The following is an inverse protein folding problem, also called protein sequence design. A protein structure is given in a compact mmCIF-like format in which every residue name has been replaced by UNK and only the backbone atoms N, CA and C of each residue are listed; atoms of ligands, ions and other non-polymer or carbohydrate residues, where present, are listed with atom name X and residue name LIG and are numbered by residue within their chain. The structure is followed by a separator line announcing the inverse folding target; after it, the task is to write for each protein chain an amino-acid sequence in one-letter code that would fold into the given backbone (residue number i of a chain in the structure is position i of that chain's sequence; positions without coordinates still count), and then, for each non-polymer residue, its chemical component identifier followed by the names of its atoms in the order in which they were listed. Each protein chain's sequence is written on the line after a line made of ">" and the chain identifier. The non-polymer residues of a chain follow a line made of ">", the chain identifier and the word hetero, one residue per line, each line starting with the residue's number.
data_IF_752402724807
#
_entry.id   IF_752402724807
#
_cell.length_a   1.000
_cell.length_b   1.000
_cell.length_c   1.000
_cell.angle_alpha   90.00
_cell.angle_beta   90.00
_cell.angle_gamma   90.00
#
_symmetry.space_group_name_H-M   'P 1'
#
loop_
_entity.id
_entity.type
_entity.pdbx_description
1 polymer ?
#
# COMPACT_ATOMS: atom_id res chain seq x y z
N UNK A 1 -7.89 15.83 -0.87
CA UNK A 1 -7.01 16.53 0.54
C UNK A 1 -5.56 15.67 1.05
N UNK A 2 -5.11 14.71 0.66
CA UNK A 2 -3.87 13.53 1.46
C UNK A 2 -2.76 14.11 0.56
N UNK A 3 -2.80 14.88 -0.48
CA UNK A 3 -1.64 15.50 -1.35
C UNK A 3 -1.37 17.02 -0.79
N UNK A 4 -2.47 17.39 0.13
CA UNK A 4 -2.65 18.83 0.34
C UNK A 4 -1.60 18.45 1.27
N UNK A 5 -2.29 17.93 2.23
CA UNK A 5 -1.72 17.43 3.96
C UNK A 5 -0.06 16.80 4.06
N UNK A 6 -0.04 16.19 3.06
CA UNK A 6 1.89 16.09 2.68
C UNK A 6 2.33 17.03 2.17
N UNK A 7 1.82 18.20 1.60
CA UNK A 7 3.04 19.39 0.80
C UNK A 7 2.80 20.24 1.83
N UNK A 8 2.24 20.17 3.55
CA UNK A 8 2.27 21.13 4.67
C UNK A 8 3.01 20.10 5.43
N UNK A 9 2.90 18.89 5.59
CA UNK A 9 3.70 18.10 6.73
C UNK A 9 5.21 18.02 6.09
N UNK A 10 5.59 17.73 4.56
CA UNK A 10 6.71 17.36 4.44
C UNK A 10 7.90 18.35 3.80
N UNK A 11 9.27 17.86 3.80
CA UNK A 11 9.77 18.80 3.22
C UNK A 11 10.12 18.84 1.55
N UNK A 12 10.68 19.44 0.55
CA UNK A 12 10.16 19.64 -0.53
C UNK A 12 11.06 18.23 -1.30
N UNK A 13 12.37 17.82 -0.31
CA UNK A 13 13.16 16.69 -0.64
C UNK A 13 12.34 15.39 -0.90
N UNK A 14 11.29 15.44 0.39
CA UNK A 14 10.34 13.96 0.81
C UNK A 14 9.02 13.76 -0.09
N UNK A 15 8.55 14.80 -0.47
CA UNK A 15 7.89 14.77 -1.84
C UNK A 15 8.31 15.03 -2.97
N UNK A 16 9.86 15.12 -3.31
CA UNK A 16 10.29 14.86 -4.51
C UNK A 16 10.25 13.20 -4.26
N UNK A 17 11.33 12.92 -3.71
CA UNK A 17 11.40 11.04 -3.64
C UNK A 17 10.04 10.30 -3.74
N UNK A 18 9.24 10.99 -2.62
CA UNK A 18 7.58 10.03 -2.85
C UNK A 18 7.09 9.64 -4.37
N UNK A 19 7.27 11.38 -5.21
CA UNK A 19 6.94 11.39 -6.66
C UNK A 19 7.59 10.46 -7.72
N UNK A 20 8.95 10.53 -7.26
CA UNK A 20 9.97 9.46 -8.41
C UNK A 20 10.06 8.11 -7.77
N UNK A 21 9.21 7.74 -6.58
CA UNK A 21 8.83 6.38 -6.54
C UNK A 21 7.60 5.94 -6.90
N UNK A 22 6.86 6.69 -7.25
CA UNK A 22 5.58 6.73 -7.26
C UNK A 22 5.22 6.83 -8.90
N UNK A 23 6.19 7.05 -9.71
CA UNK A 23 6.37 7.08 -11.20
C UNK A 23 7.14 5.53 -11.39
N UNK A 24 8.71 5.36 -10.81
CA UNK A 24 9.21 4.31 -10.74
C UNK A 24 8.00 2.88 -10.55
N UNK A 25 7.23 2.83 -9.75
CA UNK A 25 6.48 2.38 -9.76
C UNK A 25 5.33 1.78 -11.01
N UNK A 26 4.81 3.16 -11.11
CA UNK A 26 3.91 3.14 -11.83
C UNK A 26 4.53 2.46 -13.31
N UNK A 27 5.52 2.71 -13.71
CA UNK A 27 6.61 2.60 -15.09
C UNK A 27 6.69 1.24 -14.62
N UNK A 28 7.12 0.42 -13.73
CA UNK A 28 7.61 -0.93 -13.70
C UNK A 28 6.27 -2.00 -13.41
N UNK A 29 5.40 -1.71 -13.40
CA UNK A 29 3.58 -2.04 -13.48
C UNK A 29 3.85 -1.76 -14.90
N UNK A 30 3.66 -0.93 -15.84
CA UNK A 30 4.04 -1.11 -16.95
C UNK A 30 4.47 -1.73 -17.68
N UNK A 31 5.49 -2.22 -17.30
CA UNK A 31 6.74 -2.78 -18.14
C UNK A 31 6.37 -4.13 -17.55
N UNK A 32 5.56 -5.19 -16.76
CA UNK A 32 5.90 -6.41 -16.63
C UNK A 32 6.60 -6.71 -15.29
N UNK A 33 7.68 -5.24 -14.87
CA UNK A 33 8.72 -6.06 -14.42
C UNK A 33 8.42 -6.00 -12.73
N UNK A 34 7.80 -7.00 -12.02
CA UNK A 34 7.28 -7.07 -11.16
C UNK A 34 8.55 -6.73 -9.55
N UNK A 35 9.60 -7.12 -10.36
CA UNK A 35 11.08 -7.02 -9.00
C UNK A 35 11.07 -5.46 -8.87
N UNK A 36 11.13 -4.59 -9.98
CA UNK A 36 11.32 -3.47 -9.52
C UNK A 36 10.19 -2.93 -8.92
N UNK A 37 8.42 -3.46 -9.14
CA UNK A 37 7.57 -2.67 -9.19
C UNK A 37 7.48 -3.22 -7.44
N UNK A 38 7.94 -4.17 -6.66
CA UNK A 38 8.01 -4.60 -5.72
C UNK A 38 8.79 -4.13 -5.01
N UNK A 39 10.18 -3.79 -5.69
CA UNK A 39 10.87 -2.62 -4.75
C UNK A 39 10.36 -1.58 -4.30
N UNK A 40 10.15 -0.72 -5.73
CA UNK A 40 9.28 0.76 -5.84
C UNK A 40 8.26 0.44 -4.29
N UNK A 41 7.37 -0.43 -4.47
CA UNK A 41 6.13 -0.30 -3.64
C UNK A 41 6.79 -0.50 -2.10
N UNK A 42 7.74 -0.94 -1.93
CA UNK A 42 8.48 -1.10 -0.46
C UNK A 42 8.82 -0.30 0.17
N UNK A 43 9.63 0.84 -1.11
CA UNK A 43 10.09 2.04 -0.35
C UNK A 43 8.84 2.56 -0.32
N UNK A 44 8.07 2.84 -0.68
CA UNK A 44 6.78 3.68 -1.04
C UNK A 44 5.87 3.50 0.81
N UNK A 45 5.79 2.20 0.73
CA UNK A 45 5.34 1.91 1.94
C UNK A 45 6.16 2.36 3.22
N UNK A 46 6.99 1.78 3.32
CA UNK A 46 8.07 2.29 4.52
C UNK A 46 7.90 3.78 4.78
N UNK A 47 8.34 4.26 3.35
CA UNK A 47 7.83 5.95 3.30
C UNK A 47 6.77 6.88 4.21
N UNK A 48 5.57 5.83 3.77
CA UNK A 48 4.39 6.75 4.37
C UNK A 48 4.17 5.72 5.51
N UNK A 49 4.72 4.96 6.14
CA UNK A 49 4.49 4.38 7.47
C UNK A 49 5.12 5.76 8.18
N UNK A 50 6.79 6.05 8.04
CA UNK A 50 7.12 6.97 8.52
C UNK A 50 6.76 8.43 8.57
N UNK A 51 6.41 8.73 7.90
CA UNK A 51 5.87 10.23 7.45
C UNK A 51 4.38 10.49 8.09
N UNK A 52 3.48 8.78 8.04
CA UNK A 52 2.11 8.91 8.48
C UNK A 52 2.12 8.38 9.96
N UNK A 53 3.08 8.15 10.42
CA UNK A 53 2.84 7.85 11.96
C UNK A 53 2.00 7.80 12.80
N UNK A 54 1.83 9.29 13.08
CA UNK A 54 0.91 10.10 13.51
C UNK A 54 -0.97 10.10 13.31
N UNK A 55 -1.12 8.80 12.26
CA UNK A 55 -2.21 8.99 11.49
C UNK A 55 -2.64 7.32 11.33
N UNK A 56 -2.69 6.42 12.22
CA UNK A 56 -2.88 5.24 12.53
C UNK A 56 -3.90 4.22 11.44
N UNK A 57 -4.43 4.75 10.39
CA UNK A 57 -5.20 4.56 9.44
C UNK A 57 -5.39 5.59 8.08
N UNK A 58 -4.06 5.91 7.64
CA UNK A 58 -4.38 6.56 6.54
C UNK A 58 -4.65 5.86 4.99
N UNK A 59 -5.72 6.46 4.73
CA UNK A 59 -6.19 5.90 3.48
C UNK A 59 -5.08 5.53 2.24
N UNK A 60 -4.51 6.35 2.49
CA UNK A 60 -2.98 6.29 1.21
C UNK A 60 -2.37 4.55 1.63
N UNK A 61 -1.83 5.23 2.84
CA UNK A 61 -0.94 4.42 3.37
C UNK A 61 -1.53 2.86 2.50
N UNK A 62 -3.50 2.68 3.61
CA UNK A 62 -3.86 1.07 2.70
C UNK A 62 -3.91 0.90 1.51
N UNK A 63 -3.59 2.20 0.65
CA UNK A 63 -3.92 1.48 -0.50
C UNK A 63 -3.05 0.99 -1.33
N UNK A 64 -1.55 1.50 -0.83
CA UNK A 64 -0.25 0.99 -0.93
C UNK A 64 -0.12 -0.34 -0.36
N UNK A 65 -0.61 -0.37 1.01
CA UNK A 65 -0.54 -1.81 1.67
C UNK A 65 -0.93 -3.03 0.70
N UNK A 66 -2.30 -2.80 -0.02
CA UNK A 66 -3.13 -3.58 -0.64
C UNK A 66 -2.38 -3.61 -2.51
N UNK A 67 -1.44 -3.02 -2.70
CA UNK A 67 -0.53 -3.01 -3.68
C UNK A 67 0.54 -4.15 -3.53
N UNK A 68 1.01 -3.91 -2.68
CA UNK A 68 2.12 -4.40 -1.83
C UNK A 68 2.23 -5.80 -1.87
N UNK A 69 0.66 -5.92 -1.31
CA UNK A 69 0.22 -7.92 -0.84
C UNK A 69 0.07 -8.50 -2.08
N UNK A 70 -0.46 -7.29 -3.30
CA UNK A 70 -0.28 -8.39 -4.72
C UNK A 70 0.84 -8.24 -5.05
N UNK A 71 1.86 -7.68 -5.16
CA UNK A 71 3.79 -8.18 -5.96
C UNK A 71 4.03 -8.70 -4.81
N UNK A 72 3.66 -9.19 -3.64
CA UNK A 72 4.05 -10.02 -2.90
C UNK A 72 3.89 -11.58 -3.02
N UNK A 73 2.56 -11.51 -3.30
CA UNK A 73 2.16 -12.71 -3.89
C UNK A 73 2.39 -13.47 -5.00
N UNK A 74 2.60 -11.99 -6.08
CA UNK A 74 3.05 -12.80 -7.28
C UNK A 74 4.67 -13.05 -7.20
N UNK A 75 5.48 -12.47 -6.06
CA UNK A 75 6.92 -12.77 -5.88
C UNK A 75 7.04 -13.94 -5.22
N UNK A 76 6.11 -14.36 -4.66
CA UNK A 76 5.89 -15.77 -3.82
C UNK A 76 6.20 -15.80 -2.13
N UNK A 77 6.41 -14.29 -1.84
CA UNK A 77 6.21 -13.86 -0.30
C UNK A 77 4.97 -14.05 0.76
N UNK A 78 4.33 -14.88 0.53
CA UNK A 78 2.97 -15.16 1.17
C UNK A 78 2.74 -15.31 2.61
N UNK A 79 3.95 -14.84 2.95
CA UNK A 79 4.00 -14.62 4.62
C UNK A 79 3.77 -13.18 4.75
N UNK A 80 4.67 -12.24 4.30
CA UNK A 80 4.77 -10.26 3.82
C UNK A 80 3.20 -10.19 3.22
N UNK A 81 2.96 -10.53 2.16
CA UNK A 81 1.64 -10.50 1.83
C UNK A 81 0.29 -10.43 2.48
N UNK A 82 0.61 -11.48 3.45
CA UNK A 82 -0.26 -11.42 4.97
C UNK A 82 -0.54 -10.19 5.59
N UNK A 83 0.41 -10.19 5.65
CA UNK A 83 0.80 -8.46 6.84
C UNK A 83 0.56 -7.34 6.02
N UNK A 84 0.54 -7.60 4.79
CA UNK A 84 0.13 -5.84 4.02
C UNK A 84 -1.01 -5.88 4.24
N UNK A 85 -1.69 -7.48 3.53
CA UNK A 85 -3.49 -7.70 3.46
C UNK A 85 -4.03 -7.16 5.26
N UNK A 86 -3.63 -7.95 6.05
CA UNK A 86 -3.72 -7.77 7.71
C UNK A 86 -4.04 -6.15 8.08
N UNK A 87 -2.40 -5.59 7.90
CA UNK A 87 -2.72 -3.79 7.79
C UNK A 87 -3.32 -3.28 7.05
N UNK A 88 -3.85 -3.66 6.01
CA UNK A 88 -4.61 -2.79 4.78
C UNK A 88 -5.79 -2.77 5.48
N UNK A 89 -6.54 -4.18 5.85
CA UNK A 89 -7.76 -4.15 5.88
C UNK A 89 -8.14 -3.48 6.98
N UNK A 90 -7.59 -3.81 8.51
CA UNK A 90 -7.93 -2.77 9.44
C UNK A 90 -7.63 -1.42 9.57
N UNK A 91 -6.82 -0.71 8.65
CA UNK A 91 -6.87 0.59 8.10
C UNK A 91 -7.95 0.40 7.03
N UNK A 92 -8.65 0.09 5.98
CA UNK A 92 -9.75 0.44 5.59
C UNK A 92 -11.07 0.67 6.06
N UNK A 93 -10.97 -0.62 7.40
CA UNK A 93 -12.15 -0.75 7.97
C UNK A 93 -12.55 0.52 8.63
N UNK A 94 -11.64 1.29 9.32
CA UNK A 94 -11.84 2.95 10.04
C UNK A 94 -11.57 4.02 9.06
N UNK A 95 -11.27 3.68 7.94
CA UNK A 95 -11.28 5.42 7.19
C UNK A 95 -11.91 5.44 6.19
N UNK A 96 -12.24 4.11 5.83
CA UNK A 96 -13.28 4.13 4.32
C UNK A 96 -14.57 3.14 4.71
N UNK A 97 -15.67 4.18 4.11
CA UNK A 97 -17.17 3.89 4.34
C UNK A 97 -17.60 2.34 4.01
N UNK A 98 -18.65 2.08 4.58
CA UNK A 98 -18.99 0.50 3.96
C UNK A 98 -19.02 -0.07 2.81
N UNK A 99 -19.18 1.37 2.51
CA UNK A 99 -19.87 0.88 0.33
C UNK A 99 -18.74 0.99 -0.18
N UNK A 100 -17.65 1.30 0.32
CA UNK A 100 -15.95 1.42 -0.43
C UNK A 100 -15.46 0.05 -1.28
N UNK A 101 -15.11 0.38 -2.50
CA UNK A 101 -14.77 -0.98 -3.38
C UNK A 101 -13.39 -1.29 -2.49
N UNK A 102 -12.61 -0.56 -2.46
CA UNK A 102 -11.70 -1.09 -1.25
C UNK A 102 -11.93 -1.45 -0.28
N UNK A 103 -12.55 -1.60 0.15
CA UNK A 103 -13.10 -1.92 1.71
C UNK A 103 -13.40 -3.41 1.55
N UNK A 104 -14.35 -3.68 0.61
CA UNK A 104 -15.02 -5.05 -0.14
C UNK A 104 -13.40 -5.76 -0.46
N UNK A 105 -12.91 -5.61 -1.15
CA UNK A 105 -11.92 -5.93 -1.86
C UNK A 105 -11.00 -6.23 -0.93
N UNK A 106 -10.39 -5.87 -0.15
CA UNK A 106 -9.26 -5.87 1.32
C UNK A 106 -9.89 -7.11 2.20
N UNK A 107 -11.28 -7.03 2.10
CA UNK A 107 -11.94 -8.18 3.26
C UNK A 107 -11.87 -9.45 2.23
N UNK A 108 -12.48 -9.44 1.01
CA UNK A 108 -11.88 -10.85 -0.09
C UNK A 108 -10.85 -11.46 0.12
N UNK A 109 -9.88 -10.64 -0.33
CA UNK A 109 -8.52 -11.05 -0.36
C UNK A 109 -7.82 -11.65 0.89
N UNK A 110 -8.40 -11.03 2.38
CA UNK A 110 -7.74 -11.34 3.36
C UNK A 110 -8.34 -12.46 3.87
N UNK A 111 -9.67 -12.49 3.61
CA UNK A 111 -10.66 -13.86 3.67
C UNK A 111 -9.58 -15.06 2.84
N UNK A 112 -9.32 -14.97 1.11
CA UNK A 112 -8.53 -15.59 0.68
C UNK A 112 -7.77 -16.37 1.32
N UNK A 113 -6.18 -15.27 1.65
CA UNK A 113 -4.81 -15.40 2.37
C UNK A 113 -4.92 -16.63 3.45
N UNK A 114 -6.62 -16.04 4.23
CA UNK A 114 -6.62 -17.13 5.29
C UNK A 114 -7.34 -18.44 5.19
N UNK A 115 -8.03 -18.67 3.98
CA UNK A 115 -8.33 -19.84 3.58
C UNK A 115 -7.40 -20.57 3.10
N UNK A 116 -6.51 -20.15 2.11
CA UNK A 116 -5.51 -20.89 1.28
C UNK A 116 -4.27 -21.49 2.69
N UNK A 117 -4.80 -21.29 3.51
CA UNK A 117 -3.52 -22.06 4.28
C UNK A 117 -3.20 -23.01 4.80
N UNK A 118 -3.43 -24.59 4.34
CA UNK A 118 -4.00 -25.45 4.52
C UNK A 118 -2.98 -26.23 3.74
#
# INVERSE_FOLDING_TARGET
>A
EAVAIRRACCHRLSTLRYEAEGRCLSAALLCGDNAAALECCRALVSFLEAALAHVPAHALLALQRFTLCDLELESGDAAEARRQMEACAEAVAISYGAKSALRAAARERWEELMSGGS
#
